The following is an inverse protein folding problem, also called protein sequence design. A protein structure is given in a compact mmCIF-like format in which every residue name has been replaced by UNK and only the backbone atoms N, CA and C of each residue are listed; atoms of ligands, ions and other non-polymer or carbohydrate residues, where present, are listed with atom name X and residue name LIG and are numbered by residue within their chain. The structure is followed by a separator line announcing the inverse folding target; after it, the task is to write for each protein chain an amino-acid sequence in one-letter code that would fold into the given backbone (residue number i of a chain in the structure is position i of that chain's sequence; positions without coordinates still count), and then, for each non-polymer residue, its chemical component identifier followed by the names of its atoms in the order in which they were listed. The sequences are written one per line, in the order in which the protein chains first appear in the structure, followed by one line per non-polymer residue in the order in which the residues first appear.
data_IF_278196185408
#
_entry.id   IF_278196185408
#
_cell.length_a   1.000
_cell.length_b   1.000
_cell.length_c   1.000
_cell.angle_alpha   90.00
_cell.angle_beta   90.00
_cell.angle_gamma   90.00
#
_symmetry.space_group_name_H-M   'P 1'
#
loop_
_entity.id
_entity.type
_entity.pdbx_description
1 polymer ?
#
# COMPACT_ATOMS: atom_id res chain seq x y z
N UNK A 1 -3.12 -5.70 3.56
CA UNK A 1 -2.20 -4.95 3.64
C UNK A 1 -2.10 -3.89 4.14
N UNK A 2 -0.91 -3.94 5.01
CA UNK A 2 -0.59 -3.23 6.29
C UNK A 2 0.33 -2.17 5.45
N UNK A 3 -0.15 -0.81 5.31
CA UNK A 3 0.98 0.00 4.56
C UNK A 3 1.64 0.92 5.92
N UNK A 4 2.70 0.51 5.50
CA UNK A 4 4.29 1.32 6.47
C UNK A 4 3.66 2.82 6.35
N UNK A 5 3.93 3.65 7.22
CA UNK A 5 3.74 4.65 7.08
C UNK A 5 5.53 5.67 5.80
N UNK A 6 4.50 6.41 5.00
CA UNK A 6 5.81 6.52 4.40
C UNK A 6 6.64 7.53 4.89
N UNK A 7 8.41 7.81 4.79
CA UNK A 7 8.77 8.47 5.44
C UNK A 7 9.27 9.81 4.76
N UNK A 8 8.51 9.68 4.19
CA UNK A 8 7.78 11.44 3.22
C UNK A 8 6.61 11.89 2.94
N UNK A 9 5.97 12.42 3.68
CA UNK A 9 5.22 13.16 3.76
C UNK A 9 4.87 14.54 3.68
N UNK A 10 3.48 14.95 2.65
CA UNK A 10 3.45 15.89 1.64
C UNK A 10 2.18 16.46 2.27
N UNK A 11 2.09 17.71 2.80
CA UNK A 11 1.53 18.73 3.22
C UNK A 11 0.40 19.24 2.04
N UNK A 12 -1.25 19.61 2.43
CA UNK A 12 -2.17 19.60 1.83
C UNK A 12 -2.27 21.08 1.58
N UNK A 13 -1.34 21.65 1.92
CA UNK A 13 -1.65 23.84 1.73
C UNK A 13 -2.24 23.79 0.36
N UNK A 14 -1.72 23.21 -0.66
CA UNK A 14 -2.46 23.77 -2.27
C UNK A 14 -3.99 23.28 -2.09
N UNK A 15 -4.24 22.18 -0.73
CA UNK A 15 -5.93 21.78 -1.27
C UNK A 15 -6.96 23.03 -0.19
N UNK A 16 -6.28 23.27 0.83
CA UNK A 16 -6.56 24.21 1.46
C UNK A 16 -7.80 25.36 1.41
N UNK A 17 -7.65 26.22 0.37
CA UNK A 17 -8.76 26.63 -0.50
C UNK A 17 -10.01 25.84 -0.89
N UNK A 18 -9.65 24.92 -1.29
CA UNK A 18 -11.04 23.51 -1.91
C UNK A 18 -11.38 23.03 -0.85
N UNK A 19 -10.84 22.81 0.47
CA UNK A 19 -11.47 22.11 1.80
C UNK A 19 -12.60 23.09 2.17
N UNK A 20 -12.19 24.14 2.03
CA UNK A 20 -12.84 25.43 2.54
C UNK A 20 -14.14 26.01 1.33
N UNK A 21 -14.23 25.42 0.28
CA UNK A 21 -15.22 26.04 -0.22
C UNK A 21 -16.27 24.77 -0.43
N UNK A 22 -16.17 23.73 0.19
CA UNK A 22 -16.97 22.19 0.56
C UNK A 22 -18.38 22.61 1.23
N UNK A 23 -19.18 22.57 0.35
CA UNK A 23 -20.63 22.81 0.81
C UNK A 23 -20.61 21.84 2.01
N UNK A 24 -21.11 22.38 3.32
CA UNK A 24 -21.20 21.68 4.02
C UNK A 24 -22.75 21.71 4.71
N UNK A 25 -23.79 22.28 3.71
CA UNK A 25 -25.31 22.12 4.30
C UNK A 25 -25.84 23.24 5.05
N UNK A 26 -26.54 22.95 5.93
CA UNK A 26 -27.21 23.44 7.47
C UNK A 26 -26.24 23.08 8.48
N UNK A 27 -25.27 22.80 8.19
CA UNK A 27 -23.96 22.37 9.26
C UNK A 27 -23.78 23.70 9.95
N UNK A 28 -23.59 23.50 11.33
CA UNK A 28 -22.78 24.74 12.00
C UNK A 28 -21.47 25.36 12.03
N UNK A 29 -21.17 26.58 11.14
CA UNK A 29 -19.60 26.72 10.42
C UNK A 29 -18.89 26.77 11.69
N UNK A 30 -18.48 27.06 13.02
CA UNK A 30 -18.00 27.02 14.18
C UNK A 30 -17.35 25.34 14.15
N UNK A 31 -18.25 24.09 14.00
CA UNK A 31 -17.80 23.24 13.80
C UNK A 31 -17.21 22.61 12.71
N UNK A 32 -17.87 23.19 11.69
CA UNK A 32 -17.09 22.72 10.07
C UNK A 32 -16.03 23.55 10.05
N UNK A 33 -15.54 24.76 10.53
CA UNK A 33 -13.94 25.27 10.86
C UNK A 33 -13.17 24.34 11.19
N UNK A 34 -13.61 23.95 12.69
CA UNK A 34 -12.85 23.04 13.47
C UNK A 34 -12.38 21.31 12.87
N UNK A 35 -13.26 21.09 11.88
CA UNK A 35 -12.86 20.15 11.26
C UNK A 35 -12.41 20.09 9.90
N UNK A 36 -12.25 21.61 9.36
CA UNK A 36 -11.14 22.02 8.00
C UNK A 36 -9.97 22.20 8.26
N UNK A 37 -9.76 22.72 9.28
CA UNK A 37 -8.57 23.05 9.96
C UNK A 37 -8.24 21.71 10.72
N UNK A 38 -8.89 20.52 11.15
CA UNK A 38 -8.05 19.23 11.52
C UNK A 38 -7.62 18.31 10.12
N UNK A 39 -8.24 18.66 9.29
CA UNK A 39 -7.56 17.62 7.56
C UNK A 39 -6.78 18.68 7.42
N UNK A 40 -6.66 19.79 6.98
CA UNK A 40 -5.84 20.76 6.88
C UNK A 40 -4.62 20.86 7.49
N UNK A 41 -4.45 20.63 8.67
CA UNK A 41 -3.06 20.59 9.61
C UNK A 41 -2.79 19.09 9.99
N UNK A 42 -4.09 18.29 10.11
CA UNK A 42 -3.64 16.74 10.36
C UNK A 42 -3.57 15.92 9.29
N UNK A 43 -3.69 16.07 7.77
CA UNK A 43 -3.69 15.03 7.00
C UNK A 43 -2.81 15.46 6.03
N UNK A 44 -2.17 14.49 5.27
CA UNK A 44 -1.01 14.85 4.17
C UNK A 44 -1.17 13.17 3.18
N UNK A 45 -0.39 13.58 2.47
CA UNK A 45 -0.26 12.93 1.07
C UNK A 45 1.11 12.22 1.14
N UNK A 46 1.06 10.66 0.97
CA UNK A 46 2.27 9.97 0.27
C UNK A 46 2.92 10.58 -0.80
N UNK A 47 3.87 9.96 -1.16
CA UNK A 47 4.73 9.82 -2.84
C UNK A 47 3.52 8.78 -3.71
N UNK A 48 2.73 8.08 -2.72
CA UNK A 48 1.49 6.90 -3.59
C UNK A 48 0.61 7.53 -3.80
N UNK A 49 0.11 8.97 -3.36
CA UNK A 49 -1.07 9.73 -3.48
C UNK A 49 -2.11 9.02 -1.87
N UNK A 50 -1.31 8.08 -1.21
CA UNK A 50 -1.84 7.83 -0.06
C UNK A 50 -2.17 8.90 1.47
N UNK A 51 -3.59 9.05 1.48
CA UNK A 51 -3.84 9.94 2.43
C UNK A 51 -2.99 9.35 3.96
N UNK A 52 -2.49 10.15 4.95
CA UNK A 52 -2.23 9.39 5.90
C UNK A 52 -2.69 10.37 7.12
N UNK A 53 -3.19 10.20 8.37
CA UNK A 53 -3.63 11.07 9.05
C UNK A 53 -3.68 11.18 10.15
N UNK A 54 -2.49 12.24 11.30
CA UNK A 54 -2.18 12.51 12.56
C UNK A 54 -3.21 12.05 13.51
N UNK A 55 -2.54 11.05 14.24
CA UNK A 55 -3.90 10.38 15.08
C UNK A 55 -4.40 11.34 16.56
N UNK A 56 -3.61 12.92 16.38
CA UNK A 56 -4.06 14.00 17.15
C UNK A 56 -5.29 14.56 17.03
N UNK A 57 -5.53 14.63 15.77
CA UNK A 57 -6.88 14.72 15.05
C UNK A 57 -8.01 14.08 14.48
N UNK A 58 -7.97 12.69 15.12
CA UNK A 58 -8.98 12.23 14.87
C UNK A 58 -10.44 12.00 15.58
N UNK A 59 -10.05 12.61 17.00
CA UNK A 59 -11.43 13.40 17.71
C UNK A 59 -12.46 14.53 17.32
N UNK A 60 -11.24 14.47 16.59
CA UNK A 60 -12.23 16.44 15.67
C UNK A 60 -12.87 15.43 14.29
N UNK A 61 -12.43 14.89 13.56
CA UNK A 61 -12.55 14.37 12.56
C UNK A 61 -13.47 12.83 12.47
N UNK A 62 -13.39 12.02 13.40
CA UNK A 62 -14.43 10.94 13.64
C UNK A 62 -15.28 11.67 14.58
N UNK A 63 -15.69 12.60 15.01
CA UNK A 63 -16.17 13.40 16.25
C UNK A 63 -16.54 12.03 17.45
N UNK A 64 -15.01 11.67 17.71
CA UNK A 64 -15.40 10.75 18.71
C UNK A 64 -14.58 11.78 19.99
N UNK A 65 -14.86 11.18 21.47
CA UNK A 65 -14.74 11.86 22.56
C UNK A 65 -13.00 11.53 22.68
N UNK A 66 -11.92 12.13 23.12
CA UNK A 66 -10.01 11.96 22.85
C UNK A 66 -10.11 10.56 23.80
N UNK A 67 -10.77 10.62 24.47
CA UNK A 67 -10.70 9.45 25.91
C UNK A 67 -11.67 8.15 24.99
N UNK A 68 -12.04 7.95 23.67
CA UNK A 68 -12.29 6.74 23.09
C UNK A 68 -12.10 6.53 21.86
N UNK A 69 -10.97 7.50 21.53
CA UNK A 69 -10.09 6.95 20.20
C UNK A 69 -9.67 5.99 19.88
N UNK A 70 -8.63 5.24 20.97
CA UNK A 70 -8.04 3.89 21.25
C UNK A 70 -9.43 2.96 21.42
N UNK A 71 -10.30 3.35 22.27
CA UNK A 71 -11.45 1.91 22.09
C UNK A 71 -11.95 1.53 20.73
N UNK A 72 -12.04 3.20 19.67
CA UNK A 72 -12.32 2.64 17.98
C UNK A 72 -11.36 2.23 17.56
N UNK A 73 -10.43 2.43 17.66
CA UNK A 73 -9.12 1.68 16.51
C UNK A 73 -8.92 0.34 17.01
N UNK A 74 -8.87 0.15 18.41
CA UNK A 74 -9.36 -1.24 18.92
C UNK A 74 -9.63 -2.30 18.00
N UNK A 75 -11.39 -1.65 18.01
CA UNK A 75 -12.80 -2.41 17.66
C UNK A 75 -11.89 -2.45 15.99
N UNK A 76 -11.15 -2.03 15.15
CA UNK A 76 -10.86 -2.21 14.16
C UNK A 76 -9.77 -3.13 13.61
N UNK A 77 -9.23 -3.44 14.68
CA UNK A 77 -7.78 -3.77 15.13
C UNK A 77 -6.64 -3.35 14.57
N UNK A 78 -6.66 -2.16 14.68
CA UNK A 78 -5.34 -1.00 14.57
C UNK A 78 -4.86 -0.78 15.91
N UNK A 79 -3.29 -0.97 15.79
CA UNK A 79 -2.85 -0.59 17.50
C UNK A 79 -3.06 0.95 17.58
N UNK A 80 -2.09 1.89 18.62
CA UNK A 80 -1.73 3.00 18.99
C UNK A 80 -0.81 3.75 17.98
N UNK A 81 -0.69 4.22 16.55
CA UNK A 81 0.06 4.94 15.91
C UNK A 81 0.23 6.37 15.71
N UNK A 82 1.14 7.66 15.50
CA UNK A 82 1.12 8.54 15.01
C UNK A 82 0.03 9.07 14.03
N UNK A 83 0.07 7.74 13.11
CA UNK A 83 -0.71 8.31 12.13
C UNK A 83 -1.53 6.75 11.85
N UNK A 84 -2.74 6.70 11.27
CA UNK A 84 -3.44 5.63 10.42
C UNK A 84 -3.62 6.32 8.92
N UNK A 85 -4.02 5.39 8.08
CA UNK A 85 -4.07 5.23 6.58
C UNK A 85 -5.41 5.87 6.37
N UNK A 86 -6.09 6.58 5.40
CA UNK A 86 -7.24 6.94 4.97
C UNK A 86 -8.06 5.99 4.67
N UNK A 87 -7.50 4.68 4.50
CA UNK A 87 -8.53 3.41 3.95
C UNK A 87 -8.86 2.77 6.35
N UNK A 88 -7.70 2.88 7.18
CA UNK A 88 -8.06 2.76 8.39
C UNK A 88 -9.23 3.79 9.05
N UNK A 89 -9.18 5.16 8.73
CA UNK A 89 -9.99 6.33 8.69
C UNK A 89 -11.40 6.10 8.46
N UNK A 90 -11.60 5.43 7.49
CA UNK A 90 -13.04 4.89 6.51
C UNK A 90 -13.95 4.05 7.33
N UNK A 91 -12.91 3.05 7.66
CA UNK A 91 -13.31 1.98 8.76
C UNK A 91 -13.59 2.01 9.92
N UNK A 92 -12.69 3.43 10.36
CA UNK A 92 -13.34 4.32 11.84
C UNK A 92 -13.84 4.85 12.05
N UNK A 93 -14.74 5.64 10.75
CA UNK A 93 -15.69 6.45 10.57
C UNK A 93 -16.82 5.63 10.16
N UNK A 94 -17.05 4.39 9.90
CA UNK A 94 -17.64 3.72 9.44
C UNK A 94 -18.57 2.87 11.35
N UNK A 95 -17.27 2.85 11.66
CA UNK A 95 -17.82 2.59 13.16
C UNK A 95 -18.18 3.28 14.26
N UNK A 96 -17.75 4.27 14.08
CA UNK A 96 -18.12 5.60 14.44
C UNK A 96 -19.66 5.98 14.37
N UNK A 97 -19.99 5.90 12.97
CA UNK A 97 -21.45 6.09 12.35
C UNK A 97 -22.15 5.52 12.76
N UNK A 98 -22.37 4.10 12.63
CA UNK A 98 -23.07 3.06 13.40
C UNK A 98 -23.48 3.43 15.25
N UNK A 99 -22.11 3.63 15.57
CA UNK A 99 -22.56 3.54 16.92
C UNK A 99 -23.15 4.57 17.19
N UNK A 100 -23.13 6.02 16.50
CA UNK A 100 -23.72 7.84 16.82
C UNK A 100 -25.17 7.83 17.02
N UNK A 101 -25.75 7.48 17.25
CA UNK A 101 -27.67 7.75 17.69
C UNK A 101 -28.01 9.28 16.96
N UNK A 102 -27.34 10.39 17.32
CA UNK A 102 -28.20 11.71 17.15
C UNK A 102 -27.47 11.88 14.75
N UNK A 103 -28.80 12.34 14.22
CA UNK A 103 -28.65 12.51 13.06
C UNK A 103 -27.71 13.82 12.81
N UNK A 104 -27.51 14.98 13.80
CA UNK A 104 -26.86 16.14 13.80
C UNK A 104 -25.11 15.56 13.94
N UNK A 105 -24.71 14.95 14.60
CA UNK A 105 -23.54 14.27 14.75
C UNK A 105 -23.39 13.18 13.32
N UNK A 106 -23.98 12.57 13.18
CA UNK A 106 -24.03 11.78 11.86
C UNK A 106 -23.25 13.04 10.28
N UNK A 107 -24.07 13.86 10.61
CA UNK A 107 -24.04 15.18 9.53
C UNK A 107 -22.52 15.57 9.61
N UNK A 108 -21.72 15.70 10.81
CA UNK A 108 -20.52 15.96 10.74
C UNK A 108 -19.41 14.94 10.24
N UNK A 109 -20.36 13.72 10.24
CA UNK A 109 -18.91 12.55 10.61
C UNK A 109 -19.11 11.77 8.61
N UNK A 110 -20.10 12.42 8.03
CA UNK A 110 -20.46 12.59 6.68
C UNK A 110 -19.46 13.82 5.68
N UNK A 111 -19.48 14.68 6.72
CA UNK A 111 -19.17 15.84 5.93
C UNK A 111 -17.31 15.49 5.63
N UNK A 112 -17.02 15.00 6.98
CA UNK A 112 -15.55 15.14 7.18
C UNK A 112 -15.04 13.52 6.13
N UNK A 113 -15.95 12.44 6.56
CA UNK A 113 -15.87 11.69 5.01
C UNK A 113 -16.05 12.39 3.45
N UNK A 114 -17.08 12.86 3.24
CA UNK A 114 -17.00 14.02 1.98
C UNK A 114 -15.46 14.73 1.78
N UNK A 115 -15.25 15.60 2.91
CA UNK A 115 -13.83 15.84 2.71
C UNK A 115 -12.47 15.25 2.95
N UNK A 116 -12.13 13.72 3.15
CA UNK A 116 -11.43 12.33 2.91
C UNK A 116 -12.26 12.54 1.28
N UNK A 117 -12.59 11.73 0.57
CA UNK A 117 -13.27 11.60 -0.50
C UNK A 117 -12.29 12.47 -1.36
N UNK A 118 -12.79 13.80 -1.21
CA UNK A 118 -11.75 15.10 -1.41
C UNK A 118 -10.60 14.95 -1.74
N UNK A 119 -9.95 15.20 -0.93
CA UNK A 119 -8.03 15.24 -0.59
C UNK A 119 -7.71 14.11 -1.37
N UNK A 120 -8.41 12.72 -1.33
CA UNK A 120 -8.19 11.55 -1.85
C UNK A 120 -8.06 11.35 -3.48
N UNK A 121 -9.22 12.08 -4.15
CA UNK A 121 -9.85 12.02 -5.32
C UNK A 121 -9.28 13.68 -6.34
N UNK A 122 -8.34 14.20 -5.14
CA UNK A 122 -7.71 15.52 -5.93
C UNK A 122 -6.41 15.02 -6.95
N UNK A 123 -6.63 16.24 -7.73
CA UNK A 123 -5.75 16.19 -8.79
C UNK A 123 -3.94 15.77 -8.15
N UNK A 124 -4.06 16.42 -6.98
CA UNK A 124 -2.57 16.19 -6.24
C UNK A 124 -2.24 14.50 -6.02
N UNK A 125 -3.45 13.68 -5.40
CA UNK A 125 -3.23 12.35 -5.40
C UNK A 125 -3.19 12.18 -6.56
N UNK A 126 -3.90 12.40 -7.59
CA UNK A 126 -3.77 11.51 -8.96
C UNK A 126 -2.29 11.67 -9.34
N UNK A 127 -2.10 12.76 -9.48
CA UNK A 127 -0.72 13.30 -10.03
C UNK A 127 0.62 12.06 -9.25
N UNK A 128 0.52 12.13 -7.87
CA UNK A 128 1.56 11.59 -7.02
C UNK A 128 0.89 9.75 -7.24
N UNK A 129 -0.07 9.36 -7.51
CA UNK A 129 -0.61 7.98 -7.79
C UNK A 129 0.51 8.10 -8.95
N UNK A 130 -0.05 8.45 -10.02
CA UNK A 130 0.32 8.23 -11.46
C UNK A 130 2.09 8.32 -11.83
N UNK A 131 2.70 9.26 -10.97
CA UNK A 131 4.01 9.24 -11.03
C UNK A 131 5.42 8.11 -10.04
N UNK A 132 4.47 7.56 -9.00
CA UNK A 132 4.67 6.35 -8.52
C UNK A 132 4.65 4.97 -9.21
N UNK A 133 3.66 4.94 -10.00
CA UNK A 133 3.56 3.88 -10.94
C UNK A 133 4.32 4.16 -11.92
N UNK A 134 4.14 4.84 -12.66
CA UNK A 134 5.50 5.27 -13.93
C UNK A 134 6.88 4.80 -12.87
N UNK A 135 7.26 5.46 -12.09
CA UNK A 135 8.50 5.05 -10.96
C UNK A 135 9.06 3.54 -10.89
N UNK A 136 7.59 2.85 -10.20
CA UNK A 136 7.75 1.57 -9.92
C UNK A 136 7.92 0.96 -11.70
N UNK A 137 7.37 1.07 -12.22
CA UNK A 137 7.10 0.29 -14.08
C UNK A 137 8.77 0.15 -14.59
N UNK A 138 9.59 2.03 -14.20
CA UNK A 138 11.09 2.45 -14.67
C UNK A 138 11.80 1.47 -14.18
N UNK A 139 11.55 1.25 -12.93
CA UNK A 139 12.19 0.28 -11.56
C UNK A 139 12.41 -1.37 -12.03
N UNK A 140 11.10 -1.49 -12.47
CA UNK A 140 10.67 -3.18 -12.75
C UNK A 140 11.41 -3.70 -13.74
N UNK A 141 11.62 -2.33 -14.81
CA UNK A 141 12.35 -2.94 -16.17
C UNK A 141 13.74 -3.20 -15.92
N UNK A 142 14.30 -2.44 -14.68
CA UNK A 142 15.70 -2.68 -14.33
C UNK A 142 16.12 -4.20 -13.60
N UNK A 143 14.97 -4.59 -13.03
CA UNK A 143 15.00 -6.09 -12.12
C UNK A 143 16.07 -7.37 -12.69
N UNK A 144 15.31 -7.16 -13.92
CA UNK A 144 16.38 -8.19 -14.65
C UNK A 144 17.87 -7.80 -14.89
N UNK A 145 18.55 -6.81 -15.32
CA UNK A 145 19.72 -6.26 -14.92
C UNK A 145 20.37 -6.25 -13.59
N UNK A 146 19.72 -5.70 -12.57
CA UNK A 146 20.31 -5.85 -11.30
C UNK A 146 20.58 -6.97 -10.78
N UNK A 147 19.91 -8.33 -11.07
CA UNK A 147 19.47 -9.51 -10.64
C UNK A 147 20.63 -9.80 -11.21
N UNK A 148 20.68 -9.81 -12.75
CA UNK A 148 21.85 -10.57 -13.51
C UNK A 148 23.39 -10.30 -12.56
N UNK A 149 23.42 -8.91 -12.58
CA UNK A 149 24.66 -8.45 -12.09
C UNK A 149 25.10 -8.43 -10.79
N UNK A 150 23.55 -8.83 -10.03
CA UNK A 150 24.29 -9.38 -8.11
C UNK A 150 24.45 -10.93 -8.23
N UNK A 151 24.38 -11.36 -8.97
CA UNK A 151 24.01 -13.02 -8.74
C UNK A 151 25.23 -13.68 -9.81
N UNK A 152 25.58 -12.58 -10.91
CA UNK A 152 26.23 -13.54 -12.40
C UNK A 152 25.76 -14.15 -12.71
N UNK A 153 24.41 -13.78 -13.00
CA UNK A 153 23.41 -15.35 -13.67
C UNK A 153 23.89 -15.54 -15.53
N UNK A 154 24.01 -16.64 -15.35
CA UNK A 154 24.72 -17.11 -16.55
C UNK A 154 23.68 -18.01 -17.49
N UNK A 155 22.53 -18.87 -16.58
CA UNK A 155 21.85 -19.86 -16.75
C UNK A 155 20.58 -19.83 -16.25
N UNK A 156 19.22 -20.61 -17.05
CA UNK A 156 18.60 -20.61 -16.52
C UNK A 156 18.30 -20.80 -14.85
N UNK A 157 17.51 -19.89 -13.65
CA UNK A 157 18.07 -20.44 -12.07
C UNK A 157 17.06 -21.48 -12.04
N UNK A 158 15.90 -21.86 -12.75
CA UNK A 158 15.38 -23.20 -12.29
C UNK A 158 15.68 -24.53 -13.33
N UNK A 159 16.08 -24.09 -14.53
CA UNK A 159 16.02 -25.51 -15.31
C UNK A 159 17.67 -25.49 -15.72
N UNK A 160 18.66 -24.68 -15.16
CA UNK A 160 20.01 -25.32 -15.57
C UNK A 160 20.19 -24.20 -17.10
N UNK A 161 19.56 -24.34 -18.20
CA UNK A 161 19.49 -24.44 -19.26
C UNK A 161 20.46 -23.18 -19.41
N UNK A 162 21.16 -22.94 -20.63
CA UNK A 162 21.87 -21.74 -21.07
C UNK A 162 20.86 -20.35 -21.28
N UNK A 163 21.49 -19.23 -20.70
CA UNK A 163 20.19 -18.61 -20.42
C UNK A 163 19.91 -17.16 -21.78
N UNK A 164 19.40 -17.26 -22.62
CA UNK A 164 19.03 -16.46 -23.62
C UNK A 164 18.90 -15.00 -23.22
N UNK A 165 20.04 -14.07 -22.74
CA UNK A 165 20.05 -12.67 -21.73
C UNK A 165 18.88 -11.79 -23.20
N UNK A 166 18.58 -12.43 -24.50
CA UNK A 166 17.62 -11.36 -24.93
C UNK A 166 16.13 -11.56 -24.89
N UNK A 167 15.76 -13.11 -24.55
CA UNK A 167 14.23 -13.23 -24.13
C UNK A 167 14.52 -13.83 -22.87
N UNK A 168 15.37 -13.95 -21.83
CA UNK A 168 15.14 -14.38 -20.24
C UNK A 168 14.05 -13.11 -19.98
N UNK A 169 13.34 -13.25 -19.02
CA UNK A 169 12.47 -12.50 -17.82
C UNK A 169 12.44 -12.83 -16.56
N UNK A 170 12.59 -11.43 -15.80
CA UNK A 170 12.75 -11.81 -14.63
C UNK A 170 11.30 -11.99 -14.17
N UNK A 171 11.36 -13.22 -13.19
CA UNK A 171 9.57 -14.15 -13.11
C UNK A 171 9.79 -13.92 -11.26
N UNK A 172 8.90 -13.16 -10.74
CA UNK A 172 8.38 -13.09 -9.33
C UNK A 172 8.50 -14.19 -8.95
N UNK A 173 8.51 -14.38 -7.89
CA UNK A 173 8.56 -16.04 -6.84
C UNK A 173 7.57 -15.93 -6.27
N UNK A 174 6.65 -14.27 -5.42
CA UNK A 174 5.43 -14.12 -5.03
C UNK A 174 4.88 -13.51 -6.18
N UNK A 175 3.71 -13.76 -6.28
CA UNK A 175 3.11 -12.61 -7.53
C UNK A 175 2.72 -11.00 -6.87
N UNK A 176 2.60 -10.40 -7.86
CA UNK A 176 2.31 -8.99 -7.84
C UNK A 176 1.61 -8.42 -7.08
N UNK A 177 0.69 -9.12 -7.57
CA UNK A 177 -1.07 -9.01 -7.43
C UNK A 177 -1.50 -9.30 -6.21
N UNK A 178 -0.52 -10.17 -5.29
CA UNK A 178 -1.12 -10.29 -4.14
C UNK A 178 0.04 -9.74 -3.24
N UNK A 179 0.92 -9.79 -3.30
CA UNK A 179 2.28 -9.21 -3.01
C UNK A 179 2.84 -7.91 -3.32
N UNK A 180 2.19 -6.58 -3.63
CA UNK A 180 2.97 -5.70 -4.28
C UNK A 180 3.93 -5.22 -3.62
N UNK A 181 4.11 -5.40 -2.29
CA UNK A 181 5.02 -4.60 -1.76
C UNK A 181 6.32 -5.64 -1.92
N UNK A 182 6.10 -6.67 -2.64
CA UNK A 182 7.55 -7.18 -3.27
C UNK A 182 7.94 -7.25 -4.31
N UNK A 183 7.64 -6.30 -5.47
CA UNK A 183 7.13 -6.09 -6.64
C UNK A 183 8.55 -5.79 -7.45
N UNK A 184 9.21 -4.55 -6.26
CA UNK A 184 10.43 -4.34 -6.76
C UNK A 184 12.22 -5.06 -6.34
N UNK A 185 11.75 -6.14 -5.29
CA UNK A 185 12.37 -6.76 -4.58
C UNK A 185 13.33 -7.69 -5.60
N UNK A 186 14.68 -7.83 -5.43
CA UNK A 186 15.57 -8.57 -6.30
C UNK A 186 15.43 -10.03 -6.24
N UNK A 187 15.53 -10.25 -4.64
CA UNK A 187 15.48 -11.32 -4.35
C UNK A 187 13.97 -12.00 -4.57
N UNK A 188 12.72 -11.41 -4.61
CA UNK A 188 11.72 -11.78 -5.13
C UNK A 188 11.52 -12.31 -6.44
N UNK A 189 12.40 -13.02 -7.12
CA UNK A 189 11.94 -13.06 -8.64
C UNK A 189 13.82 -13.45 -9.11
N UNK A 190 13.48 -14.45 -9.54
CA UNK A 190 14.56 -15.24 -10.69
C UNK A 190 14.48 -15.10 -12.11
N UNK A 191 15.70 -15.03 -12.92
CA UNK A 191 15.97 -14.70 -13.82
C UNK A 191 15.64 -16.32 -14.95
N UNK A 192 15.08 -16.57 -15.64
CA UNK A 192 14.52 -17.64 -16.25
C UNK A 192 14.41 -17.53 -17.71
N UNK A 193 14.33 -18.60 -18.78
CA UNK A 193 14.06 -18.26 -20.40
C UNK A 193 12.40 -18.00 -19.95
N UNK A 194 12.14 -17.34 -21.52
CA UNK A 194 10.85 -17.09 -21.60
C UNK A 194 9.81 -18.51 -21.12
N UNK A 195 10.48 -19.09 -22.30
CA UNK A 195 9.67 -21.10 -22.45
C UNK A 195 9.36 -21.52 -21.01
N UNK A 196 10.11 -20.87 -19.80
CA UNK A 196 10.01 -21.15 -18.72
C UNK A 196 9.16 -20.55 -17.84
N UNK A 197 9.02 -19.05 -18.04
CA UNK A 197 8.10 -18.42 -17.53
C UNK A 197 6.69 -18.61 -18.16
N UNK A 198 6.54 -18.34 -19.51
CA UNK A 198 5.19 -19.00 -20.14
C UNK A 198 4.63 -20.50 -19.40
N UNK A 199 5.10 -21.31 -18.59
CA UNK A 199 4.82 -22.86 -18.09
C UNK A 199 4.38 -22.33 -16.78
N UNK A 200 5.54 -21.01 -15.72
CA UNK A 200 5.12 -20.88 -14.57
C UNK A 200 3.53 -20.27 -14.28
N UNK A 201 3.25 -19.55 -15.80
CA UNK A 201 2.47 -18.30 -15.68
C UNK A 201 1.23 -19.15 -16.30
N UNK A 202 1.35 -20.00 -17.01
CA UNK A 202 0.52 -21.05 -17.30
C UNK A 202 -0.06 -22.07 -16.28
N UNK A 203 0.57 -22.13 -15.28
CA UNK A 203 0.04 -23.04 -14.36
C UNK A 203 -0.15 -21.87 -12.85
N UNK A 204 -0.36 -20.77 -13.14
CA UNK A 204 -0.94 -19.91 -12.45
C UNK A 204 -0.46 -19.87 -10.81
N UNK A 205 0.87 -19.95 -11.26
CA UNK A 205 2.20 -19.82 -9.67
C UNK A 205 1.63 -18.49 -8.85
N UNK A 206 1.36 -18.38 -7.90
CA UNK A 206 0.70 -17.33 -6.98
C UNK A 206 2.26 -17.05 -5.62
N UNK A 207 2.84 -18.11 -5.13
CA UNK A 207 3.53 -18.17 -4.10
C UNK A 207 5.06 -18.86 -4.38
N UNK A 208 6.25 -18.71 -3.31
CA UNK A 208 6.77 -19.79 -3.62
C UNK A 208 6.60 -21.50 -2.93
N UNK A 209 5.44 -21.42 -2.26
CA UNK A 209 5.17 -22.82 -2.09
C UNK A 209 4.49 -23.53 -3.81
N UNK A 210 4.04 -22.86 -4.30
CA UNK A 210 3.27 -23.92 -5.36
C UNK A 210 4.36 -23.84 -6.60
N UNK A 211 5.65 -22.73 -6.47
CA UNK A 211 6.53 -22.82 -7.61
C UNK A 211 7.12 -23.82 -7.52
N UNK A 212 8.05 -24.07 -5.70
CA UNK A 212 8.65 -25.53 -5.55
C UNK A 212 7.51 -26.61 -6.12
N UNK A 213 6.56 -26.63 -5.62
CA UNK A 213 5.48 -27.91 -6.68
C UNK A 213 6.03 -27.96 -7.81
N UNK A 214 5.78 -26.93 -8.60
CA UNK A 214 5.83 -26.97 -9.78
C UNK A 214 7.58 -27.67 -10.15
N UNK A 215 8.31 -27.11 -9.16
CA UNK A 215 10.09 -27.41 -10.10
C UNK A 215 9.83 -28.60 -9.91
N UNK A 216 9.34 -29.29 -8.45
CA UNK A 216 9.55 -30.69 -8.36
C UNK A 216 8.99 -31.32 -9.36
N UNK A 217 7.56 -31.25 -9.65
CA UNK A 217 7.58 -32.33 -11.04
C UNK A 217 7.60 -32.13 -12.17
N UNK A 218 8.16 -30.82 -12.17
CA UNK A 218 9.12 -30.68 -13.93
C UNK A 218 10.67 -30.71 -13.45
N UNK A 219 11.21 -31.59 -12.23
CA UNK A 219 12.44 -31.82 -11.94
C UNK A 219 13.39 -30.49 -12.40
N UNK A 220 12.93 -29.53 -11.62
CA UNK A 220 13.73 -28.46 -11.97
C UNK A 220 14.67 -27.91 -10.49
N UNK A 221 15.69 -27.16 -10.51
CA UNK A 221 16.06 -26.55 -9.53
C UNK A 221 15.01 -26.18 -8.22
N UNK A 222 15.28 -26.60 -6.83
CA UNK A 222 14.48 -25.88 -5.89
C UNK A 222 15.70 -25.38 -4.48
N UNK A 223 16.89 -25.44 -5.08
CA UNK A 223 17.46 -25.19 -4.07
C UNK A 223 17.55 -22.91 -4.14
N UNK A 224 17.11 -22.71 -4.91
CA UNK A 224 17.02 -20.90 -4.23
C UNK A 224 15.54 -21.02 -3.04
N UNK A 225 14.76 -21.72 -3.06
CA UNK A 225 13.68 -21.69 -1.97
C UNK A 225 14.23 -21.74 -0.39
N UNK A 226 15.64 -22.69 -0.33
CA UNK A 226 16.07 -22.80 1.19
C UNK A 226 16.07 -21.01 1.53
N UNK A 227 17.28 -20.26 0.12
CA UNK A 227 17.70 -18.73 0.15
C UNK A 227 16.77 -18.30 0.33
N UNK A 228 15.87 -18.20 -0.33
CA UNK A 228 14.40 -17.45 -0.79
C UNK A 228 13.56 -17.07 1.04
N UNK A 229 13.42 -18.76 1.47
CA UNK A 229 13.01 -18.56 3.18
C UNK A 229 13.61 -17.88 3.80
N UNK A 230 15.08 -18.28 4.04
CA UNK A 230 16.10 -17.16 4.96
C UNK A 230 15.82 -15.68 5.41
N UNK A 231 15.11 -15.48 3.39
CA UNK A 231 15.16 -13.62 3.65
C UNK A 231 14.14 -13.37 4.26
N UNK A 232 12.72 -13.80 3.79
CA UNK A 232 11.37 -14.15 4.12
C UNK A 232 11.37 -13.87 5.57
N UNK A 233 11.87 -14.86 6.56
CA UNK A 233 11.89 -14.86 8.00
C UNK A 233 12.27 -13.36 8.80
N UNK A 234 13.91 -13.20 7.88
CA UNK A 234 14.63 -11.91 8.58
C UNK A 234 14.00 -10.61 8.65
N UNK A 235 12.84 -10.65 7.36
CA UNK A 235 11.91 -9.67 7.22
C UNK A 235 10.55 -10.02 7.93
N UNK A 236 10.63 -11.10 8.52
CA UNK A 236 9.26 -11.61 9.54
C UNK A 236 9.51 -10.84 10.97
N UNK A 237 11.38 -11.32 11.39
CA UNK A 237 11.73 -11.09 12.58
C UNK A 237 11.78 -9.46 12.57
N UNK A 238 11.71 -8.32 11.44
CA UNK A 238 12.61 -7.18 12.05
C UNK A 238 10.84 -6.41 12.06
N UNK A 239 9.83 -6.83 12.21
CA UNK A 239 8.55 -6.46 11.81
C UNK A 239 7.93 -6.12 13.52
#
# INVERSE_FOLDING_TARGET
MKYEISKSLIKLDELEYIIREINYGELNKTWVNSIENAWIRGAFLDKRGIVWIKYQYLPKLARIKKELVNYYLALIGLPVSDYISGTDFVNLISVVFNATPTFRKRDYIRYSEKLYCFIRDSNKAEVLRARYYENIEDQRKKLKKRRIKKYNITVDELTRKPLNLKTAEFSHIRSVAIYPDLQLEEDNGLIINKETHDIITKNNIQDEEDLVRLCVQKRWETGWFVYYKKIIEKDLENI
#
